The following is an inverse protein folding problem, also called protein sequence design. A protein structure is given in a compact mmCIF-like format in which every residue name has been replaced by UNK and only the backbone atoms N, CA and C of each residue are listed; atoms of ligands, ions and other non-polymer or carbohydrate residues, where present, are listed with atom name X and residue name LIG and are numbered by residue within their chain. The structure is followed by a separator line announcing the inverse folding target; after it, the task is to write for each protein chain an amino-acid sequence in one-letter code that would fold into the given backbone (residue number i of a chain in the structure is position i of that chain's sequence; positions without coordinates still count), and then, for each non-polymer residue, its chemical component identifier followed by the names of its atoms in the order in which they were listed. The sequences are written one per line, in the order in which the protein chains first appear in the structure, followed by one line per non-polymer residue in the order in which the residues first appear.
data_IF_977622368076
#
_entry.id   IF_977622368076
#
_cell.length_a   1.000
_cell.length_b   1.000
_cell.length_c   1.000
_cell.angle_alpha   90.00
_cell.angle_beta   90.00
_cell.angle_gamma   90.00
#
_symmetry.space_group_name_H-M   'P 1'
#
loop_
_entity.id
_entity.type
_entity.pdbx_description
1 polymer ?
#
# COMPACT_ATOMS: atom_id res chain seq x y z
N UNK A 1 38.26 -4.33 -0.51
CA UNK A 1 37.15 -4.49 -1.61
C UNK A 1 35.85 -4.15 -0.92
N UNK A 2 35.13 -2.58 -1.48
CA UNK A 2 34.05 -2.60 -0.98
C UNK A 2 33.08 -2.84 -2.02
N UNK A 3 31.56 -3.57 -1.80
CA UNK A 3 31.26 -3.80 -2.60
C UNK A 3 30.51 -2.63 -3.78
N UNK A 4 30.48 -2.86 -5.06
CA UNK A 4 30.45 -2.11 -6.33
C UNK A 4 28.44 -2.02 -5.67
N UNK A 5 28.38 -0.20 -5.62
CA UNK A 5 27.00 0.24 -5.04
C UNK A 5 25.85 0.05 -6.18
N UNK A 6 26.22 -0.64 -7.03
CA UNK A 6 25.05 -0.87 -8.30
C UNK A 6 24.33 -1.94 -8.11
N UNK A 7 24.61 -2.98 -7.12
CA UNK A 7 23.76 -4.37 -6.62
C UNK A 7 22.89 -3.48 -5.59
N UNK A 8 23.25 -2.84 -4.67
CA UNK A 8 22.42 -2.11 -3.78
C UNK A 8 21.17 -1.38 -4.31
N UNK A 9 21.56 -0.91 -5.62
CA UNK A 9 20.39 0.37 -6.37
C UNK A 9 19.05 -1.06 -6.90
N UNK A 10 19.60 -2.14 -6.81
CA UNK A 10 17.97 -3.05 -7.37
C UNK A 10 17.36 -3.35 -6.09
N UNK A 11 17.98 -3.51 -4.91
CA UNK A 11 17.35 -4.24 -3.64
C UNK A 11 16.84 -3.25 -3.02
N UNK A 12 16.43 -2.24 -3.18
CA UNK A 12 16.34 -1.07 -2.32
C UNK A 12 14.59 -0.98 -2.05
N UNK A 13 14.13 -1.15 -1.16
CA UNK A 13 12.11 -0.85 -0.90
C UNK A 13 12.28 0.22 -1.58
N UNK A 14 11.55 0.35 -2.59
CA UNK A 14 10.88 2.09 -2.89
C UNK A 14 10.30 2.45 -1.81
N UNK A 15 10.49 3.65 -1.31
CA UNK A 15 10.10 4.44 -0.36
C UNK A 15 8.40 4.89 -0.02
N UNK A 16 7.81 4.35 0.65
CA UNK A 16 5.94 4.81 1.02
C UNK A 16 5.77 5.71 0.28
N UNK A 17 6.39 7.40 -0.30
CA UNK A 17 6.20 8.24 -1.02
C UNK A 17 5.29 7.87 -1.71
N UNK A 18 5.00 6.87 -2.81
CA UNK A 18 4.65 6.28 -3.95
C UNK A 18 3.38 6.24 -3.44
N UNK A 19 3.18 5.32 -2.25
CA UNK A 19 1.62 5.49 -1.53
C UNK A 19 0.78 6.77 -1.39
N UNK A 20 1.64 7.59 -0.60
CA UNK A 20 1.11 9.39 -0.09
C UNK A 20 0.92 9.92 -1.56
N UNK A 21 1.82 9.88 -2.52
CA UNK A 21 1.73 10.38 -3.89
C UNK A 21 0.13 9.85 -4.12
N UNK A 22 -0.78 9.02 -3.80
CA UNK A 22 -2.00 8.99 -4.63
C UNK A 22 -3.15 9.48 -3.33
N UNK A 23 -2.60 9.90 -2.59
CA UNK A 23 -3.48 10.25 -1.13
C UNK A 23 -4.90 11.43 -1.37
N UNK A 24 -3.88 12.45 -2.34
CA UNK A 24 -4.79 13.46 -3.00
C UNK A 24 -6.02 12.57 -3.51
N UNK A 25 -5.37 12.07 -4.81
CA UNK A 25 -6.61 11.84 -5.98
C UNK A 25 -7.35 10.55 -5.37
N UNK A 26 -7.47 10.01 -3.95
CA UNK A 26 -8.11 9.50 -3.03
C UNK A 26 -9.65 10.35 -2.10
N UNK A 27 -8.43 11.30 -1.62
CA UNK A 27 -9.37 12.44 -1.19
C UNK A 27 -10.52 12.58 -1.83
N UNK A 28 -10.03 13.36 -3.23
CA UNK A 28 -11.16 14.05 -4.50
C UNK A 28 -11.85 12.59 -4.35
N UNK A 29 -11.14 11.80 -5.04
CA UNK A 29 -12.12 10.77 -5.30
C UNK A 29 -13.59 10.48 -4.34
N UNK A 30 -13.06 10.87 -2.59
CA UNK A 30 -14.00 9.98 -1.63
C UNK A 30 -15.49 11.76 -1.61
N UNK A 31 -14.25 12.68 -1.87
CA UNK A 31 -15.38 13.88 -1.86
C UNK A 31 -16.36 13.80 -3.23
N UNK A 32 -15.86 13.05 -4.49
CA UNK A 32 -16.79 13.17 -5.04
C UNK A 32 -17.79 12.20 -5.33
N UNK A 33 -18.08 10.88 -4.27
CA UNK A 33 -18.35 9.66 -4.19
C UNK A 33 -17.66 8.89 -5.79
N UNK A 34 -16.93 9.60 -5.92
CA UNK A 34 -15.90 8.07 -6.97
C UNK A 34 -15.87 6.84 -6.91
N UNK A 35 -16.36 5.81 -7.87
CA UNK A 35 -15.89 4.89 -7.42
C UNK A 35 -14.34 4.49 -8.16
N UNK A 36 -13.34 4.53 -6.95
CA UNK A 36 -12.08 3.90 -7.65
C UNK A 36 -11.66 2.52 -6.69
N UNK A 37 -11.06 1.91 -6.62
CA UNK A 37 -10.13 0.67 -6.54
C UNK A 37 -9.23 1.11 -7.02
N UNK A 38 -8.41 1.18 -5.45
CA UNK A 38 -6.70 1.60 -5.28
C UNK A 38 -5.93 0.07 -4.84
N UNK A 39 -4.49 -0.52 -5.41
CA UNK A 39 -4.18 -0.88 -5.63
C UNK A 39 -2.74 -0.75 -5.27
N UNK A 40 -2.08 -0.59 -4.04
CA UNK A 40 -0.72 -0.42 -3.88
C UNK A 40 0.44 -1.51 -3.10
N UNK A 41 1.57 -1.17 -3.50
CA UNK A 41 2.39 -2.31 -3.18
C UNK A 41 2.50 -1.65 -1.75
N UNK A 42 3.17 -2.87 -0.64
CA UNK A 42 3.77 -1.91 0.81
C UNK A 42 4.97 -3.24 1.11
N UNK A 43 5.44 -2.82 1.80
CA UNK A 43 6.66 -3.88 2.39
C UNK A 43 6.16 -5.66 2.81
N UNK A 44 6.99 -6.47 2.06
CA UNK A 44 7.24 -8.26 2.36
C UNK A 44 6.84 -7.72 4.15
N UNK A 45 5.57 -8.82 4.46
CA UNK A 45 4.65 -9.00 5.96
C UNK A 45 6.22 -9.42 6.95
N UNK A 46 7.59 -10.67 6.22
CA UNK A 46 8.24 -10.83 7.21
C UNK A 46 9.29 -9.73 7.65
N UNK A 47 9.46 -8.25 6.68
CA UNK A 47 9.84 -7.06 6.90
C UNK A 47 9.05 -6.41 7.86
N UNK A 48 7.86 -6.44 8.36
CA UNK A 48 7.51 -5.79 8.67
C UNK A 48 7.81 -4.68 10.17
N UNK A 49 8.62 -5.47 11.15
CA UNK A 49 9.63 -5.02 12.66
C UNK A 49 10.93 -4.90 12.07
N UNK A 50 11.31 -5.15 10.55
CA UNK A 50 12.97 -4.91 10.48
C UNK A 50 13.20 -3.33 10.23
N UNK A 51 12.00 -2.59 10.62
CA UNK A 51 12.52 -0.83 10.08
C UNK A 51 12.57 -1.02 8.77
N UNK A 52 12.03 -1.60 7.76
CA UNK A 52 11.84 -1.16 6.29
C UNK A 52 11.61 0.15 5.84
N UNK A 53 12.35 0.39 4.44
CA UNK A 53 12.08 1.61 4.75
C UNK A 53 10.72 1.95 3.60
N UNK A 54 9.99 0.62 3.78
CA UNK A 54 8.72 0.82 2.72
C UNK A 54 7.85 0.60 3.70
N UNK A 55 7.98 -0.05 5.11
CA UNK A 55 7.24 0.23 6.11
C UNK A 55 6.87 0.93 7.66
N UNK A 56 7.62 1.95 7.22
CA UNK A 56 7.66 3.37 8.39
C UNK A 56 6.21 4.05 8.44
N UNK A 57 5.31 3.60 7.22
CA UNK A 57 3.71 3.94 7.14
C UNK A 57 3.09 3.37 7.01
N UNK A 58 2.13 3.18 8.39
CA UNK A 58 0.93 1.81 8.02
C UNK A 58 -0.11 2.63 7.47
N UNK A 59 -0.43 2.06 5.63
CA UNK A 59 -0.89 2.69 4.92
C UNK A 59 -2.62 2.41 5.18
N UNK A 60 -2.87 1.29 5.67
CA UNK A 60 -4.37 0.90 6.13
C UNK A 60 -4.85 2.07 7.05
N UNK A 61 -3.72 2.44 8.25
CA UNK A 61 -4.82 3.67 8.94
C UNK A 61 -4.41 5.06 8.45
N UNK A 62 -3.23 5.40 6.88
CA UNK A 62 -3.99 6.61 6.64
C UNK A 62 -5.12 6.29 5.47
N UNK A 63 -5.34 5.18 5.31
CA UNK A 63 -6.39 5.27 3.72
C UNK A 63 -7.99 5.11 4.70
N UNK A 64 -8.26 4.65 5.72
CA UNK A 64 -9.62 5.00 6.80
C UNK A 64 -10.31 6.14 6.18
N UNK A 65 -9.42 7.23 6.81
CA UNK A 65 -10.10 8.39 6.59
C UNK A 65 -10.66 8.95 5.16
N UNK A 66 -10.48 7.74 3.72
CA UNK A 66 -10.50 8.39 2.75
C UNK A 66 -10.92 7.18 1.87
N UNK A 67 -11.55 6.13 2.73
CA UNK A 67 -11.54 5.50 1.82
C UNK A 67 -12.90 4.77 2.59
N UNK A 68 -13.54 3.96 1.87
CA UNK A 68 -15.18 2.96 2.44
C UNK A 68 -14.23 1.27 3.01
N UNK A 69 -13.38 1.41 3.02
CA UNK A 69 -12.85 0.28 2.46
C UNK A 69 -11.29 0.54 2.49
N UNK A 70 -10.73 -0.29 3.28
CA UNK A 70 -8.98 0.07 3.48
C UNK A 70 -8.59 -1.56 4.17
N UNK A 71 -7.59 -2.36 3.50
CA UNK A 71 -7.13 -3.47 4.21
C UNK A 71 -5.99 -3.86 3.47
N UNK A 72 -5.17 -4.88 4.58
CA UNK A 72 -3.67 -5.19 3.89
C UNK A 72 -3.91 -6.72 3.83
N UNK A 73 -3.40 -7.36 2.70
CA UNK A 73 -3.66 -8.63 2.73
C UNK A 73 -2.48 -9.33 3.40
N UNK A 74 -2.57 -10.45 4.47
CA UNK A 74 -1.64 -11.11 5.08
C UNK A 74 -1.70 -12.67 3.97
N UNK A 75 -2.68 -12.85 3.58
CA UNK A 75 -2.38 -14.04 3.12
C UNK A 75 -2.94 -14.54 1.63
N UNK A 76 -2.47 -14.91 0.40
CA UNK A 76 -2.42 -14.57 -0.66
C UNK A 76 -3.95 -15.26 -1.22
N UNK A 77 -4.56 -16.03 -0.61
CA UNK A 77 -5.62 -17.18 -0.85
C UNK A 77 -6.59 -16.19 -0.64
N UNK A 78 -6.83 -15.48 0.43
CA UNK A 78 -7.84 -13.92 0.82
C UNK A 78 -7.98 -13.29 -0.60
N UNK A 79 -7.42 -13.17 -1.25
CA UNK A 79 -6.76 -11.54 -2.31
C UNK A 79 -8.35 -11.99 -3.10
N UNK A 80 -8.66 -12.98 -3.61
CA UNK A 80 -9.91 -13.43 -4.43
C UNK A 80 -11.47 -12.93 -3.55
N UNK A 81 -11.71 -13.08 -2.44
CA UNK A 81 -12.51 -12.95 -1.36
C UNK A 81 -12.69 -11.27 -1.31
N UNK A 82 -11.29 -10.99 -1.00
CA UNK A 82 -11.29 -9.46 -0.17
C UNK A 82 -11.44 -8.47 -1.42
N UNK A 83 -10.84 -9.07 -2.68
CA UNK A 83 -11.32 -8.00 -4.27
C UNK A 83 -12.81 -8.23 -4.09
N UNK A 84 -13.58 -9.11 -4.00
CA UNK A 84 -14.70 -9.14 -4.35
C UNK A 84 -15.67 -8.17 -3.67
N UNK A 85 -15.39 -8.60 -2.09
CA UNK A 85 -16.00 -7.72 -0.93
C UNK A 85 -15.72 -6.26 -1.49
N UNK A 86 -14.46 -5.50 -1.41
CA UNK A 86 -14.01 -4.38 -2.10
C UNK A 86 -15.32 -3.44 -3.19
N UNK A 87 -15.69 -4.66 -4.19
CA UNK A 87 -16.22 -4.18 -5.29
C UNK A 87 -17.71 -3.65 -4.63
N UNK A 88 -18.01 -4.56 -3.45
CA UNK A 88 -19.41 -4.19 -3.46
C UNK A 88 -19.57 -3.22 -2.46
N UNK A 89 -18.44 -2.91 -1.51
CA UNK A 89 -18.44 -1.88 -0.56
C UNK A 89 -19.24 -0.87 -1.22
N UNK A 90 -20.43 -0.47 -0.12
CA UNK A 90 -21.78 0.84 -1.39
C UNK A 90 -20.42 2.00 -1.02
#
# INVERSE_FOLDING_TARGET
MKPSQSRLQNDTPRSPARYSNGLPGLATAYADRSSIFCITSSAPLRDAENNSLQGSIDQVVVAKPLTKFAHRITHAEDIPRLVSHAFRTP
#
